data_IF_116681066064
#
_entry.id   IF_116681066064
#
_cell.length_a   1.000
_cell.length_b   1.000
_cell.length_c   1.000
_cell.angle_alpha   90.00
_cell.angle_beta   90.00
_cell.angle_gamma   90.00
#
_symmetry.space_group_name_H-M   'P 1'
#
loop_
_entity.id
_entity.type
_entity.pdbx_description
1 polymer ?
#
# COMPACT_ATOMS: atom_id res chain seq x y z
N UNK A 1 3.33 -2.00 -9.93
CA UNK A 1 3.20 -2.69 -8.42
C UNK A 1 1.69 -2.87 -7.78
N UNK A 2 1.26 -1.87 -7.25
CA UNK A 2 -0.13 -1.13 -6.66
C UNK A 2 -0.87 -1.39 -7.75
N UNK A 3 -1.19 -1.50 -8.41
CA UNK A 3 -2.13 -1.68 -9.61
C UNK A 3 -2.54 -3.24 -9.80
N UNK A 4 -1.33 -3.94 -9.98
CA UNK A 4 -1.76 -5.48 -9.99
C UNK A 4 -2.13 -6.34 -8.84
N UNK A 5 -1.71 -5.95 -7.82
CA UNK A 5 -1.86 -6.00 -6.06
C UNK A 5 -3.11 -5.92 -5.70
N UNK A 6 -3.95 -4.67 -6.88
CA UNK A 6 -4.89 -4.45 -6.38
C UNK A 6 -6.46 -5.08 -7.18
N UNK A 7 -5.81 -5.38 -8.57
CA UNK A 7 -6.61 -6.66 -9.45
C UNK A 7 -6.50 -7.78 -8.78
N UNK A 8 -5.21 -8.76 -8.09
CA UNK A 8 -5.55 -9.75 -7.76
C UNK A 8 -6.58 -9.68 -6.26
N UNK A 9 -6.47 -8.76 -5.37
CA UNK A 9 -7.46 -9.09 -4.53
C UNK A 9 -9.24 -8.66 -4.91
N UNK A 10 -9.36 -7.88 -5.59
CA UNK A 10 -10.70 -7.49 -5.64
C UNK A 10 -10.99 -9.04 -6.66
N UNK A 11 -10.28 -9.92 -7.64
CA UNK A 11 -10.00 -11.16 -8.07
C UNK A 11 -10.39 -12.23 -6.76
N UNK A 12 -10.15 -11.86 -5.80
CA UNK A 12 -9.92 -12.69 -4.69
C UNK A 12 -11.74 -12.22 -4.06
N UNK A 13 -12.27 -11.46 -4.11
CA UNK A 13 -13.25 -10.60 -3.73
C UNK A 13 -14.54 -11.12 -4.30
N UNK A 14 -14.38 -11.25 -5.73
CA UNK A 14 -15.25 -12.02 -6.43
C UNK A 14 -15.04 -13.58 -6.82
N UNK A 15 -14.18 -14.37 -6.14
CA UNK A 15 -13.89 -16.04 -5.69
C UNK A 15 -14.60 -15.57 -4.77
N UNK A 16 -14.27 -15.41 -3.88
CA UNK A 16 -14.91 -15.48 -2.09
C UNK A 16 -16.52 -15.28 -2.16
N UNK A 17 -17.32 -14.64 -3.22
CA UNK A 17 -18.53 -14.20 -3.41
C UNK A 17 -18.72 -15.73 -4.38
N UNK A 18 -18.49 -16.33 -4.73
CA UNK A 18 -18.64 -17.95 -5.61
C UNK A 18 -18.92 -17.19 -6.96
N UNK A 19 -18.54 -16.30 -7.72
CA UNK A 19 -18.67 -15.53 -8.93
C UNK A 19 -17.83 -16.41 -10.12
N UNK A 20 -16.25 -16.86 -9.15
CA UNK A 20 -15.44 -17.05 -10.79
C UNK A 20 -14.32 -18.46 -9.89
N UNK A 21 -13.65 -18.86 -10.98
CA UNK A 21 -12.97 -19.78 -10.86
C UNK A 21 -11.12 -19.52 -10.30
N UNK A 22 -11.56 -19.38 -9.44
CA UNK A 22 -9.84 -18.74 -9.14
C UNK A 22 -8.96 -19.22 -10.03
N UNK A 23 -8.21 -20.62 -10.07
CA UNK A 23 -7.63 -20.83 -10.89
C UNK A 23 -7.83 -20.26 -12.45
N UNK A 24 -9.12 -20.11 -13.34
CA UNK A 24 -9.43 -19.18 -14.19
C UNK A 24 -8.85 -18.22 -14.33
N UNK A 25 -8.92 -17.44 -12.99
CA UNK A 25 -8.51 -15.62 -12.79
C UNK A 25 -7.10 -15.85 -12.81
N UNK A 26 -6.69 -16.43 -11.89
CA UNK A 26 -5.19 -16.72 -11.88
C UNK A 26 -4.30 -16.39 -13.20
N UNK A 27 -4.95 -17.77 -14.18
CA UNK A 27 -4.26 -17.51 -15.57
C UNK A 27 -4.40 -16.71 -16.81
N UNK A 28 -5.68 -15.79 -16.24
CA UNK A 28 -6.23 -14.83 -17.01
C UNK A 28 -5.12 -13.89 -16.81
N UNK A 29 -4.93 -13.01 -15.49
CA UNK A 29 -4.10 -12.64 -14.80
C UNK A 29 -2.36 -12.80 -15.42
N UNK A 30 -2.24 -13.73 -15.14
CA UNK A 30 -0.55 -14.28 -15.91
C UNK A 30 -0.62 -14.14 -17.08
N UNK A 31 -1.48 -14.48 -18.13
CA UNK A 31 -1.81 -14.59 -19.35
C UNK A 31 -1.63 -12.36 -19.81
N UNK A 32 -2.27 -11.46 -19.10
CA UNK A 32 -2.18 -10.38 -19.37
C UNK A 32 -1.53 -9.69 -18.70
N UNK A 33 -0.31 -10.09 -17.43
CA UNK A 33 0.43 -9.20 -16.74
C UNK A 33 1.85 -9.99 -16.80
N UNK A 34 1.92 -11.09 -17.39
CA UNK A 34 2.79 -11.97 -16.93
C UNK A 34 3.22 -12.48 -15.89
N UNK A 35 4.58 -13.33 -15.68
CA UNK A 35 4.93 -14.64 -14.72
C UNK A 35 4.81 -13.53 -13.49
N UNK A 36 4.88 -12.08 -13.34
CA UNK A 36 5.44 -11.51 -11.98
C UNK A 36 3.91 -11.86 -11.14
N UNK A 37 2.77 -11.80 -12.13
CA UNK A 37 1.55 -12.10 -11.13
C UNK A 37 1.65 -13.26 -9.72
N UNK A 38 2.84 -14.22 -10.14
CA UNK A 38 2.70 -15.38 -8.80
C UNK A 38 3.62 -14.93 -7.66
N UNK A 39 4.38 -14.20 -7.66
CA UNK A 39 5.66 -13.59 -6.32
C UNK A 39 3.88 -12.85 -5.79
N UNK A 40 3.53 -11.73 -6.85
CA UNK A 40 2.44 -10.57 -5.73
C UNK A 40 1.16 -11.40 -5.41
N UNK A 41 0.98 -12.30 -6.20
CA UNK A 41 -0.49 -13.86 -5.87
C UNK A 41 0.11 -13.89 -4.33
N UNK A 42 1.04 -15.25 -4.39
CA UNK A 42 1.47 -15.81 -3.34
C UNK A 42 1.25 -14.83 -1.86
N UNK A 43 2.74 -13.62 -2.04
CA UNK A 43 2.35 -12.57 -1.48
C UNK A 43 1.14 -12.09 -0.48
N UNK A 44 0.30 -11.91 -1.51
CA UNK A 44 -1.07 -11.22 -1.03
C UNK A 44 -1.77 -12.18 -0.20
N UNK A 45 -1.79 -13.69 -0.47
CA UNK A 45 -2.45 -14.78 0.05
C UNK A 45 -1.92 -15.15 1.63
N UNK A 46 -0.05 -15.46 1.37
CA UNK A 46 0.59 -15.91 2.95
C UNK A 46 1.69 -14.80 3.44
N UNK A 47 1.66 -13.64 2.91
CA UNK A 47 2.70 -12.74 3.49
C UNK A 47 4.19 -13.33 3.05
N UNK A 48 4.81 -14.65 2.59
CA UNK A 48 5.83 -14.71 1.43
C UNK A 48 6.55 -13.96 0.94
N UNK A 49 7.86 -13.54 0.52
CA UNK A 49 8.33 -13.21 -0.38
C UNK A 49 9.15 -14.14 -1.22
N UNK A 50 8.69 -14.48 -2.64
CA UNK A 50 9.41 -15.31 -3.59
C UNK A 50 10.05 -14.63 -4.73
N UNK A 51 11.00 -15.40 -5.19
CA UNK A 51 11.37 -14.99 -6.37
C UNK A 51 10.08 -15.03 -7.69
N UNK A 52 10.47 -14.86 -8.99
CA UNK A 52 9.45 -14.83 -9.97
C UNK A 52 9.48 -16.57 -10.23
N UNK A 53 10.84 -16.79 -10.51
CA UNK A 53 11.06 -18.26 -10.40
C UNK A 53 11.03 -19.43 -9.49
N UNK A 54 10.64 -18.92 -8.17
CA UNK A 54 10.22 -19.66 -7.22
C UNK A 54 8.49 -19.82 -6.79
N UNK A 55 8.30 -19.06 -6.78
CA UNK A 55 6.62 -18.44 -7.14
C UNK A 55 5.62 -19.25 -7.72
N UNK A 56 6.47 -19.19 -8.89
CA UNK A 56 6.10 -20.04 -10.42
C UNK A 56 5.76 -21.73 -10.03
N UNK A 57 7.19 -22.42 -9.23
CA UNK A 57 7.65 -23.78 -8.90
C UNK A 57 6.56 -23.59 -7.24
N UNK A 58 6.51 -22.59 -6.69
CA UNK A 58 5.40 -22.80 -5.59
C UNK A 58 4.03 -23.05 -6.25
N UNK A 59 3.11 -22.32 -6.84
CA UNK A 59 2.20 -22.48 -7.58
C UNK A 59 1.57 -23.86 -8.04
N UNK A 60 2.61 -24.62 -9.12
CA UNK A 60 2.67 -25.46 -10.00
C UNK A 60 2.72 -26.94 -8.57
N UNK A 61 3.57 -26.56 -7.38
CA UNK A 61 3.66 -27.72 -6.55
C UNK A 61 2.24 -27.12 -5.57
N UNK A 62 1.74 -26.19 -5.50
CA UNK A 62 0.26 -26.35 -4.26
C UNK A 62 -0.51 -26.58 -5.81
N UNK A 63 -1.14 -26.50 -6.80
CA UNK A 63 -1.84 -27.11 -7.62
C UNK A 63 -1.32 -28.79 -7.83
N UNK A 64 -0.81 -29.12 -7.72
CA UNK A 64 -0.38 -30.64 -7.28
C UNK A 64 -0.59 -31.13 -6.53
N UNK A 65 -0.59 -30.71 -5.30
CA UNK A 65 -1.20 -30.84 -3.82
C UNK A 65 -2.08 -30.76 -3.76
N UNK A 66 -3.11 -30.13 -3.94
CA UNK A 66 -4.38 -30.09 -3.77
C UNK A 66 -5.03 -31.24 -4.47
N UNK A 67 -4.41 -31.69 -5.98
CA UNK A 67 -5.16 -32.74 -6.83
C UNK A 67 -4.88 -34.47 -5.94
N UNK A 68 -4.08 -34.08 -5.11
CA UNK A 68 -3.79 -35.28 -4.06
C UNK A 68 -4.14 -35.28 -3.00
N UNK A 69 -4.24 -34.23 -2.40
CA UNK A 69 -5.67 -33.94 -1.31
C UNK A 69 -6.78 -34.72 -1.43
N UNK A 70 -7.84 -34.11 -2.60
CA UNK A 70 -8.37 -34.76 -3.35
C UNK A 70 -8.77 -35.85 -3.91
N UNK A 71 -7.71 -36.50 -3.70
CA UNK A 71 -7.63 -37.97 -4.02
C UNK A 71 -7.66 -38.56 -3.26
N UNK A 72 -6.96 -38.75 -2.50
CA UNK A 72 -6.75 -38.87 -0.91
C UNK A 72 -7.89 -38.36 0.27
N UNK A 73 -9.04 -37.48 0.15
CA UNK A 73 -9.91 -37.25 0.88
C UNK A 73 -11.34 -37.41 -0.04
N UNK A 74 -11.32 -37.85 -1.04
CA UNK A 74 -12.33 -38.37 -1.84
C UNK A 74 -13.42 -37.27 -1.27
N UNK A 75 -13.32 -35.60 -2.01
CA UNK A 75 -14.32 -35.17 -1.66
C UNK A 75 -13.03 -33.68 -2.57
N UNK A 76 -13.65 -32.77 -3.20
CA UNK A 76 -13.42 -31.24 -3.12
C UNK A 76 -12.60 -30.71 -2.74
N UNK A 77 -11.07 -30.23 -2.54
CA UNK A 77 -10.57 -29.28 -1.38
C UNK A 77 -10.25 -28.01 -2.43
N UNK A 78 -10.98 -26.71 -1.48
CA UNK A 78 -10.37 -25.80 -1.82
C UNK A 78 -8.96 -25.09 -1.90
N UNK A 79 -8.43 -24.10 -3.49
CA UNK A 79 -7.20 -23.95 -3.17
C UNK A 79 -6.84 -23.67 -1.75
N UNK A 80 -6.88 -22.83 -1.73
CA UNK A 80 -6.51 -21.99 -0.19
C UNK A 80 -5.86 -22.92 1.06
N UNK A 81 -6.72 -23.92 0.99
CA UNK A 81 -7.01 -25.65 2.01
C UNK A 81 -5.72 -26.43 1.53
N UNK A 82 -5.55 -26.35 0.47
CA UNK A 82 -4.35 -26.67 -0.41
C UNK A 82 -3.19 -26.08 -0.06
N UNK A 83 -2.82 -24.85 -0.23
CA UNK A 83 -2.01 -23.75 -0.40
C UNK A 83 -1.72 -23.32 1.17
N UNK A 84 -2.38 -23.47 2.19
CA UNK A 84 -1.99 -23.63 3.26
C UNK A 84 -1.56 -25.00 4.25
N UNK A 85 -1.91 -26.49 3.58
CA UNK A 85 -1.70 -27.76 3.92
C UNK A 85 -0.02 -27.59 3.39
N UNK A 86 -0.33 -27.11 1.92
CA UNK A 86 1.19 -27.40 1.34
C UNK A 86 2.43 -26.54 2.02
N UNK A 87 2.13 -25.15 2.56
CA UNK A 87 2.91 -24.30 3.15
C UNK A 87 3.21 -24.64 4.85
N UNK A 88 2.48 -25.12 5.27
CA UNK A 88 2.67 -25.60 6.69
C UNK A 88 3.57 -26.93 6.50
N UNK A 89 3.12 -27.82 5.67
CA UNK A 89 3.47 -29.81 6.17
C UNK A 89 4.39 -29.80 4.79
N UNK A 90 4.12 -29.25 3.93
CA UNK A 90 5.27 -29.79 2.92
C UNK A 90 6.18 -28.73 2.33
N UNK A 91 6.73 -27.69 2.26
CA UNK A 91 7.14 -26.62 2.25
C UNK A 91 7.92 -25.94 3.85
N UNK A 92 7.06 -25.86 4.33
CA UNK A 92 7.55 -25.76 5.91
C UNK A 92 7.98 -24.07 5.93
N UNK A 93 7.42 -23.16 5.06
CA UNK A 93 6.90 -22.20 5.02
C UNK A 93 6.61 -21.43 5.80
N UNK A 94 5.53 -22.08 6.27
CA UNK A 94 4.56 -21.20 7.27
C UNK A 94 4.84 -22.28 8.60
N UNK A 95 5.44 -21.89 10.01
CA UNK A 95 5.46 -22.37 11.43
C UNK A 95 4.02 -22.40 11.90
N UNK A 96 3.33 -21.57 12.40
CA UNK A 96 1.74 -21.46 13.15
C UNK A 96 1.41 -20.04 11.79
N UNK A 97 0.75 -20.32 10.95
CA UNK A 97 -0.09 -19.92 10.00
C UNK A 97 -1.55 -19.86 11.00
N UNK A 98 -1.81 -18.58 10.96
CA UNK A 98 -2.89 -17.76 11.52
C UNK A 98 -4.20 -16.98 10.52
N UNK A 99 -5.03 -18.04 10.29
CA UNK A 99 -5.99 -17.22 9.10
C UNK A 99 -6.74 -16.23 9.91
N UNK A 100 -6.75 -14.97 8.71
CA UNK A 100 -7.38 -13.75 8.72
C UNK A 100 -8.05 -13.32 7.73
N UNK A 101 -9.40 -12.75 7.81
CA UNK A 101 -9.96 -12.35 6.91
C UNK A 101 -9.26 -11.45 5.85
N UNK A 102 -8.97 -11.48 4.58
CA UNK A 102 -8.35 -10.52 3.88
C UNK A 102 -9.04 -8.80 4.08
N UNK A 103 -10.20 -9.16 3.86
CA UNK A 103 -10.86 -7.92 4.52
C UNK A 103 -10.35 -7.12 5.64
N UNK A 104 -10.60 -8.02 6.48
CA UNK A 104 -10.13 -7.11 8.06
C UNK A 104 -8.43 -6.70 8.35
N UNK A 105 -7.60 -7.33 7.16
CA UNK A 105 -6.58 -7.37 6.93
C UNK A 105 -6.13 -6.19 5.90
N UNK A 106 -6.75 -5.76 5.25
CA UNK A 106 -6.67 -4.73 4.77
C UNK A 106 -7.24 -3.15 5.23
N UNK A 107 -8.30 -3.64 6.12
CA UNK A 107 -8.66 -2.59 6.70
C UNK A 107 -7.36 -1.76 7.87
N UNK A 108 -7.27 -2.86 8.67
CA UNK A 108 -5.89 -2.87 9.50
C UNK A 108 -4.69 -2.02 8.78
N UNK A 109 -4.47 -2.87 7.69
CA UNK A 109 -3.58 -2.26 6.68
C UNK A 109 -3.37 -0.10 6.15
N UNK A 110 -4.86 -0.11 5.90
CA UNK A 110 -5.50 1.15 5.80
C UNK A 110 -5.59 1.94 7.12
N UNK A 111 -5.54 1.61 8.31
CA UNK A 111 -5.28 2.25 9.53
C UNK A 111 -4.22 2.19 9.98
N UNK A 112 -2.80 1.91 9.61
CA UNK A 112 -1.46 1.78 9.49
C UNK A 112 -0.96 2.61 8.79
N UNK A 113 -1.86 2.99 7.60
CA UNK A 113 -1.19 4.00 6.52
C UNK A 113 -1.12 4.98 6.90
N UNK A 114 -2.11 5.54 7.69
CA UNK A 114 -2.61 7.30 7.91
C UNK A 114 -2.30 7.39 9.18
N UNK A 115 -1.81 8.88 9.79
CA UNK A 115 -1.50 9.16 10.49
C UNK A 115 -2.69 9.80 11.29
N UNK A 116 -2.94 9.18 12.69
CA UNK A 116 -4.25 9.56 13.11
C UNK A 116 -4.91 10.81 13.48
N UNK A 117 -3.84 11.89 13.59
CA UNK A 117 -3.84 13.56 13.89
C UNK A 117 -4.61 14.04 12.40
N UNK A 118 -3.92 13.80 11.31
CA UNK A 118 -4.27 14.55 9.86
C UNK A 118 -4.86 14.58 9.29
N UNK A 119 -4.85 12.58 9.00
CA UNK A 119 -5.64 12.00 7.84
C UNK A 119 -4.77 11.86 6.98
N UNK A 120 -3.72 12.31 6.76
CA UNK A 120 -2.56 12.44 5.69
C UNK A 120 -1.50 11.03 6.24
N UNK A 121 -1.06 10.37 4.51
CA UNK A 121 -0.34 8.94 5.08
C UNK A 121 0.99 9.01 5.77
N UNK A 122 1.32 8.38 7.03
CA UNK A 122 2.38 8.15 7.74
C UNK A 122 3.52 8.20 7.22
N UNK A 123 4.73 8.23 7.76
CA UNK A 123 6.21 8.24 6.82
C UNK A 123 6.21 6.35 6.83
N UNK A 124 5.57 5.81 7.41
CA UNK A 124 6.10 4.04 6.66
C UNK A 124 5.45 4.55 5.36
N UNK A 125 4.62 4.14 5.17
CA UNK A 125 3.78 4.51 3.94
C UNK A 125 4.81 5.78 3.16
N UNK A 126 5.53 6.47 3.43
CA UNK A 126 6.18 7.65 2.72
C UNK A 126 7.71 6.93 2.14
N UNK A 127 8.16 5.76 3.34
CA UNK A 127 9.08 5.29 2.78
C UNK A 127 9.10 4.32 1.78
N UNK A 128 8.09 3.43 1.57
CA UNK A 128 7.22 2.45 0.81
C UNK A 128 7.14 3.07 -0.39
N UNK A 129 5.86 4.10 -0.52
CA UNK A 129 5.96 5.03 -2.13
C UNK A 129 7.57 5.55 -2.37
N UNK A 130 8.05 6.06 -1.43
CA UNK A 130 9.31 7.07 -2.02
C UNK A 130 10.41 5.78 -2.84
N UNK A 131 10.14 4.16 -2.36
CA UNK A 131 11.27 3.47 -2.93
C UNK A 131 10.88 3.00 -4.45
N UNK A 132 9.17 2.89 -4.20
CA UNK A 132 8.55 2.68 -5.60
C UNK A 132 8.16 3.68 -6.53
N UNK A 133 8.62 4.79 -6.25
CA UNK A 133 8.92 6.35 -7.15
C UNK A 133 10.36 5.59 -7.40
N UNK A 134 11.13 5.80 -6.95
CA UNK A 134 12.49 5.78 -7.21
C UNK A 134 12.67 4.47 -8.25
N UNK A 135 12.09 3.32 -7.94
CA UNK A 135 12.23 2.02 -9.10
C UNK A 135 11.58 2.80 -10.32
N UNK A 136 10.62 3.51 -10.52
CA UNK A 136 9.38 3.29 -11.27
C UNK A 136 10.30 4.43 -12.04
N UNK A 137 10.64 5.42 -11.66
CA UNK A 137 11.52 6.53 -12.26
C UNK A 137 13.21 6.17 -13.19
N UNK A 138 13.75 5.20 -12.70
CA UNK A 138 14.86 4.30 -12.97
C UNK A 138 14.27 3.92 -14.14
N UNK A 139 13.40 3.18 -14.56
CA UNK A 139 12.70 2.10 -15.07
C UNK A 139 12.30 2.68 -16.68
N UNK A 140 11.60 4.02 -16.34
CA UNK A 140 11.07 4.72 -17.44
C UNK A 140 11.53 5.73 -17.69
N UNK A 141 12.88 6.11 -17.37
CA UNK A 141 14.02 7.38 -17.17
C UNK A 141 12.63 9.12 -17.29
N UNK A 142 12.01 8.56 -16.17
CA UNK A 142 11.17 9.03 -15.54
C UNK A 142 11.29 10.45 -14.26
N UNK A 143 10.75 11.15 -13.94
CA UNK A 143 11.20 12.14 -12.61
C UNK A 143 10.04 11.78 -11.65
N UNK A 144 10.36 12.36 -10.97
CA UNK A 144 9.48 13.17 -9.15
C UNK A 144 10.12 13.90 -8.66
N UNK A 145 9.18 14.37 -7.73
CA UNK A 145 10.08 15.59 -6.74
C UNK A 145 9.61 15.55 -5.44
N UNK A 146 10.14 15.84 -4.66
CA UNK A 146 9.73 16.08 -2.80
C UNK A 146 9.87 17.18 -2.78
N UNK A 147 8.65 17.61 -1.84
CA UNK A 147 8.26 18.73 -1.10
C UNK A 147 8.67 18.35 0.32
N UNK A 148 9.46 18.89 1.02
CA UNK A 148 9.37 19.11 2.56
C UNK A 148 8.84 20.52 2.88
N UNK A 149 7.72 19.99 3.88
CA UNK A 149 7.28 21.39 4.50
C UNK A 149 7.94 21.56 5.82
N UNK A 150 8.30 22.36 6.75
CA UNK A 150 8.12 22.51 8.21
C UNK A 150 6.92 23.85 8.42
N UNK A 151 6.54 23.43 10.17
CA UNK A 151 5.90 24.62 10.79
C UNK A 151 6.99 25.74 11.19
N UNK A 152 7.20 26.75 10.79
CA UNK A 152 7.92 27.98 11.27
C UNK A 152 7.51 28.37 13.04
N UNK A 153 8.19 28.15 14.10
CA UNK A 153 7.83 28.46 15.23
C UNK A 153 6.73 27.18 16.16
N UNK A 154 6.76 26.18 15.26
CA UNK A 154 5.59 25.73 16.50
C UNK A 154 6.18 24.62 17.64
N UNK A 155 6.80 24.58 17.85
CA UNK A 155 7.61 24.29 19.15
C UNK A 155 6.60 25.34 19.93
N UNK A 156 6.76 27.09 19.07
CA UNK A 156 6.33 28.39 20.44
C UNK A 156 4.82 28.35 20.12
N UNK A 157 4.18 27.96 19.38
CA UNK A 157 2.65 27.95 19.41
C UNK A 157 2.67 26.60 20.47
N UNK A 158 3.04 25.84 20.56
CA UNK A 158 3.04 24.62 21.44
C UNK A 158 2.89 25.32 22.84
N UNK A 159 3.92 25.75 23.40
CA UNK A 159 4.32 26.00 24.53
C UNK A 159 3.59 27.33 24.97
N UNK A 160 3.32 28.51 24.22
CA UNK A 160 2.04 29.38 24.41
C UNK A 160 0.36 29.36 24.50
N UNK A 161 0.12 28.61 23.41
CA UNK A 161 -1.31 28.02 23.34
C UNK A 161 -1.78 26.65 23.05
N UNK A 162 -0.56 26.45 23.97
CA UNK A 162 -0.96 24.40 24.01
C UNK A 162 -1.26 23.70 23.07
N UNK A 163 -0.70 22.19 23.72
CA UNK A 163 -0.80 21.19 22.37
C UNK A 163 -2.12 20.93 21.12
N UNK A 164 -3.07 21.30 22.23
CA UNK A 164 -4.42 21.02 21.31
C UNK A 164 -4.43 21.91 19.98
N UNK A 165 -3.73 23.60 20.49
CA UNK A 165 -3.50 24.44 19.33
C UNK A 165 -2.62 24.21 18.21
N UNK A 166 -1.88 23.23 18.47
CA UNK A 166 -0.79 22.63 17.40
C UNK A 166 -1.29 21.53 16.37
N UNK A 167 -2.28 20.81 17.49
CA UNK A 167 -3.29 19.48 16.59
C UNK A 167 -4.04 20.21 15.66
N UNK A 168 -4.43 21.43 15.65
CA UNK A 168 -5.45 22.07 15.02
C UNK A 168 -5.21 22.82 13.79
N UNK A 169 -3.57 23.43 13.77
CA UNK A 169 -2.49 23.47 13.30
C UNK A 169 -2.38 22.79 12.17
N UNK A 170 -1.81 21.30 12.77
CA UNK A 170 -1.37 20.21 11.81
C UNK A 170 -2.76 19.78 10.67
N UNK A 171 -3.83 19.93 11.76
CA UNK A 171 -4.88 19.34 10.75
C UNK A 171 -5.21 20.29 9.83
N UNK A 172 -5.25 21.69 9.84
CA UNK A 172 -5.54 22.45 8.83
C UNK A 172 -4.51 22.46 8.14
N UNK A 173 -3.26 22.56 7.71
CA UNK A 173 -2.31 22.86 6.95
C UNK A 173 -2.47 21.22 6.31
N UNK A 174 -2.66 19.84 7.06
CA UNK A 174 -3.24 18.92 6.15
C UNK A 174 -4.25 18.96 5.18
N UNK A 175 -5.03 19.70 5.45
CA UNK A 175 -6.48 19.62 4.64
C UNK A 175 -6.20 20.65 3.65
N UNK A 176 -5.77 21.99 3.98
CA UNK A 176 -4.96 22.74 2.84
C UNK A 176 -3.88 21.95 1.72
N UNK A 177 -2.90 21.33 2.33
CA UNK A 177 -2.46 20.03 1.33
C UNK A 177 -2.85 18.80 0.27
N UNK A 178 -4.12 18.00 1.32
CA UNK A 178 -5.33 17.58 0.47
C UNK A 178 -5.61 18.79 -0.81
N UNK A 179 -6.25 19.16 -0.17
CA UNK A 179 -7.04 20.41 -1.60
C UNK A 179 -6.23 20.40 -2.23
N UNK A 180 -4.79 21.34 -2.24
CA UNK A 180 -3.92 21.57 -3.66
C UNK A 180 -3.58 20.34 -3.83
N UNK A 181 -3.12 19.61 -3.65
CA UNK A 181 -3.08 18.32 -4.39
C UNK A 181 -3.46 17.75 -5.58
N UNK A 182 -2.69 16.90 -6.60
CA UNK A 182 -3.61 16.63 -7.36
C UNK A 182 -3.57 15.15 -6.87
N UNK A 183 -5.08 14.07 -7.42
CA UNK A 183 -4.89 13.17 -6.93
C UNK A 183 -3.92 11.83 -7.20
N UNK A 184 -2.69 11.80 -8.17
CA UNK A 184 -1.45 11.51 -8.03
C UNK A 184 -0.86 11.45 -7.18
N UNK A 185 -0.82 12.54 -6.70
CA UNK A 185 0.34 13.38 -5.50
C UNK A 185 0.15 12.80 -4.49
N UNK A 186 0.88 12.43 -3.34
CA UNK A 186 0.99 11.69 -1.96
C UNK A 186 1.42 12.70 -0.93
N UNK A 187 0.59 13.12 -0.23
CA UNK A 187 0.53 13.91 1.34
C UNK A 187 1.03 13.11 2.44
N UNK A 188 2.31 13.30 3.04
CA UNK A 188 2.45 12.58 4.22
C UNK A 188 2.89 13.21 5.48
N UNK A 189 2.78 12.67 6.47
CA UNK A 189 2.99 13.49 7.82
C UNK A 189 4.55 12.55 8.19
N UNK A 190 5.57 13.04 7.90
CA UNK A 190 6.70 12.60 8.21
C UNK A 190 7.14 12.99 9.88
N UNK A 191 7.20 13.52 10.75
CA UNK A 191 7.72 13.98 11.66
C UNK A 191 6.77 14.57 12.39
N UNK A 192 6.96 15.29 13.59
CA UNK A 192 6.04 15.97 14.43
C UNK A 192 5.38 16.98 13.81
N UNK A 193 6.01 18.03 13.21
CA UNK A 193 5.65 18.92 12.77
C UNK A 193 6.30 19.32 10.91
N UNK A 194 6.59 17.69 10.36
CA UNK A 194 7.12 17.96 8.84
C UNK A 194 6.38 17.59 8.48
N UNK A 195 5.94 17.85 7.36
CA UNK A 195 5.02 17.44 6.50
C UNK A 195 5.51 16.98 5.17
N UNK A 196 5.30 16.14 4.07
CA UNK A 196 6.06 15.86 2.70
C UNK A 196 4.93 15.48 1.79
N UNK A 197 5.59 16.03 0.22
CA UNK A 197 4.20 15.74 -0.68
C UNK A 197 5.62 14.53 -1.25
N UNK A 198 5.37 13.94 -2.28
CA UNK A 198 5.66 13.04 -3.09
C UNK A 198 4.70 13.51 -4.09
N UNK A 199 5.68 14.22 -5.74
CA UNK A 199 4.65 14.62 -6.65
C UNK A 199 5.60 13.64 -7.68
N UNK A 200 4.67 12.52 -8.27
CA UNK A 200 5.30 11.52 -9.37
C UNK A 200 5.40 12.52 -10.62
N UNK A 201 6.00 12.43 -11.72
CA UNK A 201 6.42 13.02 -12.87
C UNK A 201 6.39 14.44 -12.99
N UNK A 202 6.73 14.90 -11.78
CA UNK A 202 6.56 16.70 -11.86
C UNK A 202 8.22 16.81 -11.74
N UNK A 203 8.47 18.12 -12.28
CA UNK A 203 9.68 18.69 -12.80
C UNK A 203 9.69 19.47 -11.40
N UNK A 204 11.03 19.99 -11.11
CA UNK A 204 11.39 21.03 -9.93
C UNK A 204 10.58 22.40 -10.18
N UNK A 205 10.34 23.11 -11.32
CA UNK A 205 9.75 23.93 -11.31
C UNK A 205 8.65 23.92 -11.36
N UNK A 206 7.60 23.01 -11.32
CA UNK A 206 6.68 22.67 -11.13
C UNK A 206 5.83 22.56 -9.73
N UNK A 207 6.68 22.00 -8.89
CA UNK A 207 6.88 21.29 -7.79
C UNK A 207 7.04 22.91 -6.90
N UNK A 208 7.57 23.68 -7.66
CA UNK A 208 7.84 25.18 -7.21
C UNK A 208 6.39 26.07 -6.79
N UNK A 209 5.80 25.59 -8.03
CA UNK A 209 4.44 26.68 -7.85
C UNK A 209 3.28 25.45 -6.71
N UNK A 210 3.48 24.94 -6.72
CA UNK A 210 2.64 23.64 -6.34
C UNK A 210 3.04 24.28 -4.49
N UNK A 211 4.76 23.65 -4.26
CA UNK A 211 4.91 24.56 -2.82
C UNK A 211 4.48 25.70 -2.55
N UNK A 212 4.34 26.99 -3.28
CA UNK A 212 4.32 28.41 -3.04
C UNK A 212 2.57 28.74 -2.95
N UNK A 213 2.21 27.82 -3.48
CA UNK A 213 0.96 27.82 -3.28
C UNK A 213 0.11 27.62 -1.98
N UNK A 214 1.20 26.07 -1.65
CA UNK A 214 0.37 25.40 -0.37
C UNK A 214 0.89 26.85 0.70
N UNK A 215 2.19 27.20 0.75
CA UNK A 215 2.55 27.80 1.35
C UNK A 215 1.76 29.51 1.71
N UNK A 216 1.68 29.81 0.94
CA UNK A 216 0.69 30.84 0.27
C UNK A 216 -0.80 30.64 1.60
N UNK A 217 -1.63 29.98 1.04
CA UNK A 217 -2.43 29.36 1.63
C UNK A 217 -2.52 28.89 2.93
N UNK A 218 -1.11 28.23 3.64
CA UNK A 218 -1.49 27.83 5.04
C UNK A 218 -1.12 29.50 5.35
N UNK A 219 -0.01 30.13 4.88
CA UNK A 219 0.29 31.67 5.31
C UNK A 219 -1.58 32.61 5.60
N UNK A 220 -2.49 32.20 5.05
CA UNK A 220 -3.85 32.99 4.96
C UNK A 220 -4.64 32.24 5.37
N UNK A 221 -4.65 31.43 5.97
CA UNK A 221 -5.30 30.66 6.99
C UNK A 221 -5.32 31.02 8.51
N UNK A 222 -6.87 31.73 8.56
CA UNK A 222 -7.03 31.81 9.74
C UNK A 222 -7.53 30.48 10.78
N UNK A 223 -6.51 30.72 11.84
CA UNK A 223 -6.85 29.88 13.09
C UNK A 223 -7.58 30.27 14.01
N UNK A 224 -9.01 29.80 14.70
CA UNK A 224 -9.56 29.87 15.31
C UNK A 224 -9.25 28.93 16.46
N UNK A 225 -8.27 29.24 17.93
CA UNK A 225 -8.12 28.09 19.38
C UNK A 225 -8.86 28.90 20.38
#
# INVERSE_FOLDING_TARGET
>A
MNDLRQIIINSLDSYATGNSDFRETVQTLVENEGEETYPILLNVLTHLEFSTQDAKSNWDNILKHQALLEVKLDRPVKLITAMCDYFSEVSKHLQLPTMIELKALEETRKISRTDGLTGLFNRRFFDETLEGETNRAIRNDGNFTLIFFDLDNFKKLNDTQGHQAGDLTLKRVAEIMILEKRTEDIACRYGGEELVLILPETQKVNALVIAERIRQKVEEAELEF
#
